data_IF_555694399627
#
_entry.id   IF_555694399627
#
_cell.length_a   1.000
_cell.length_b   1.000
_cell.length_c   1.000
_cell.angle_alpha   90.00
_cell.angle_beta   90.00
_cell.angle_gamma   90.00
#
_symmetry.space_group_name_H-M   'P 1'
#
loop_
_entity.id
_entity.type
_entity.pdbx_description
1 polymer ?
#
# COMPACT_ATOMS: atom_id res chain seq x y z
N UNK A 1 -30.64 -60.52 46.20
CA UNK A 1 -31.28 -61.70 46.62
C UNK A 1 -30.21 -62.53 45.71
N UNK A 2 -29.09 -63.16 46.38
CA UNK A 2 -28.33 -64.31 45.85
C UNK A 2 -27.26 -64.01 44.63
N UNK A 3 -26.01 -64.21 45.22
CA UNK A 3 -24.85 -64.25 44.18
C UNK A 3 -24.56 -65.71 42.99
N UNK A 4 -24.20 -65.72 41.98
CA UNK A 4 -22.72 -66.08 41.76
C UNK A 4 -22.28 -66.00 40.63
N UNK A 5 -20.63 -65.39 40.22
CA UNK A 5 -20.02 -65.48 39.58
C UNK A 5 -19.66 -66.61 39.26
N UNK A 6 -20.07 -67.67 38.14
CA UNK A 6 -18.73 -68.62 37.78
C UNK A 6 -18.08 -68.39 36.78
N UNK A 7 -16.65 -68.81 36.98
CA UNK A 7 -15.55 -68.52 36.04
C UNK A 7 -15.25 -70.31 35.37
N UNK A 8 -15.74 -70.43 34.33
CA UNK A 8 -15.47 -71.51 33.65
C UNK A 8 -14.83 -71.61 32.23
N UNK A 9 -13.71 -71.84 31.86
CA UNK A 9 -13.20 -72.48 30.53
C UNK A 9 -13.73 -71.98 29.36
N UNK A 10 -12.22 -71.28 28.65
CA UNK A 10 -12.46 -70.86 27.44
C UNK A 10 -12.18 -71.94 26.30
N UNK A 11 -12.86 -71.44 25.50
CA UNK A 11 -12.26 -71.84 24.00
C UNK A 11 -14.03 -72.64 23.09
N UNK A 12 -14.88 -73.14 23.41
CA UNK A 12 -16.06 -73.14 21.93
C UNK A 12 -17.75 -72.61 22.55
N UNK A 13 -17.45 -71.65 23.53
CA UNK A 13 -19.11 -71.02 24.25
C UNK A 13 -19.43 -69.65 23.34
N UNK A 14 -18.24 -68.94 22.84
CA UNK A 14 -18.24 -67.11 22.22
C UNK A 14 -19.32 -67.52 21.19
N UNK A 15 -19.46 -68.32 20.18
CA UNK A 15 -19.80 -68.26 19.13
C UNK A 15 -21.14 -68.40 19.36
N UNK A 16 -21.64 -69.38 20.27
CA UNK A 16 -23.09 -69.28 20.17
C UNK A 16 -23.88 -68.10 21.03
N UNK A 17 -22.89 -67.79 22.04
CA UNK A 17 -23.48 -66.98 23.38
C UNK A 17 -23.70 -65.71 22.81
N UNK A 18 -22.31 -65.53 21.98
CA UNK A 18 -22.26 -63.85 21.09
C UNK A 18 -23.93 -63.90 19.90
N UNK A 19 -23.90 -64.78 19.36
CA UNK A 19 -25.06 -65.20 18.30
C UNK A 19 -26.32 -64.55 19.06
N UNK A 20 -26.69 -65.63 20.44
CA UNK A 20 -27.74 -65.58 21.17
C UNK A 20 -28.18 -64.39 21.46
N UNK A 21 -26.81 -63.89 22.25
CA UNK A 21 -26.56 -61.96 22.33
C UNK A 21 -27.00 -61.08 21.49
N UNK A 22 -26.56 -61.40 20.25
CA UNK A 22 -26.86 -60.70 19.20
C UNK A 22 -28.26 -60.73 18.96
N UNK A 23 -28.69 -62.02 18.71
CA UNK A 23 -30.30 -62.16 18.34
C UNK A 23 -31.29 -61.73 19.06
N UNK A 24 -30.86 -61.40 20.64
CA UNK A 24 -31.73 -60.72 21.61
C UNK A 24 -31.94 -59.66 21.27
N UNK A 25 -30.62 -59.07 20.74
CA UNK A 25 -30.81 -57.26 21.22
C UNK A 25 -31.26 -57.10 19.77
N UNK A 26 -31.29 -57.42 18.53
CA UNK A 26 -31.92 -57.13 17.24
C UNK A 26 -33.37 -57.53 17.83
N UNK A 27 -33.97 -58.93 18.05
CA UNK A 27 -35.32 -59.10 18.87
C UNK A 27 -35.71 -57.84 19.91
N UNK A 28 -35.50 -57.64 21.27
CA UNK A 28 -35.43 -56.44 21.72
C UNK A 28 -35.20 -54.89 20.82
N UNK A 29 -34.57 -55.06 19.78
CA UNK A 29 -34.62 -53.47 19.21
C UNK A 29 -35.98 -53.43 18.41
N UNK A 30 -36.23 -54.88 17.38
CA UNK A 30 -37.16 -54.82 17.13
C UNK A 30 -38.62 -54.69 17.92
N UNK A 31 -38.35 -55.13 18.69
CA UNK A 31 -39.86 -55.24 19.39
C UNK A 31 -40.33 -53.80 20.49
N UNK A 32 -38.94 -53.01 20.41
CA UNK A 32 -39.11 -51.75 20.91
C UNK A 32 -39.05 -50.93 19.88
N UNK A 33 -38.86 -51.19 18.93
CA UNK A 33 -39.17 -50.32 17.70
C UNK A 33 -41.13 -50.30 17.64
N UNK A 34 -41.16 -51.72 16.93
CA UNK A 34 -42.86 -51.87 17.37
C UNK A 34 -43.08 -51.32 18.18
N UNK A 35 -43.13 -50.90 19.86
CA UNK A 35 -43.72 -50.78 20.65
C UNK A 35 -43.67 -49.23 20.76
N UNK A 36 -42.69 -48.49 19.79
CA UNK A 36 -42.53 -47.02 20.00
C UNK A 36 -43.49 -46.91 18.84
N UNK A 37 -43.17 -47.47 17.58
CA UNK A 37 -44.41 -46.74 16.69
C UNK A 37 -45.92 -47.81 16.99
N UNK A 38 -46.05 -48.21 17.87
CA UNK A 38 -47.44 -48.20 18.52
C UNK A 38 -47.86 -46.92 19.26
N UNK A 39 -47.14 -47.15 20.05
CA UNK A 39 -47.02 -45.65 21.14
C UNK A 39 -46.86 -44.80 20.57
N UNK A 40 -46.28 -44.61 19.45
CA UNK A 40 -46.69 -42.82 18.48
C UNK A 40 -47.98 -43.11 17.37
N UNK A 41 -48.13 -43.94 17.40
CA UNK A 41 -49.40 -44.11 16.58
C UNK A 41 -50.35 -44.14 17.30
N UNK A 42 -50.43 -44.29 18.53
CA UNK A 42 -51.45 -44.10 19.54
C UNK A 42 -51.77 -42.89 20.51
N UNK A 43 -50.18 -41.80 20.38
CA UNK A 43 -49.81 -40.68 20.87
C UNK A 43 -50.74 -39.61 19.64
N UNK A 44 -50.41 -39.93 18.50
CA UNK A 44 -50.69 -39.11 17.33
C UNK A 44 -51.92 -39.28 17.11
N UNK A 45 -52.87 -40.44 17.27
CA UNK A 45 -54.20 -40.86 17.19
C UNK A 45 -54.98 -40.04 18.27
N UNK A 46 -54.67 -39.92 19.87
CA UNK A 46 -54.97 -39.32 20.86
C UNK A 46 -55.01 -37.27 20.85
N UNK A 47 -53.67 -37.39 19.62
CA UNK A 47 -53.79 -35.51 19.52
C UNK A 47 -54.40 -35.74 18.36
N UNK A 48 -54.52 -36.31 17.47
CA UNK A 48 -55.85 -36.07 16.62
C UNK A 48 -57.60 -35.96 17.10
N UNK A 49 -57.37 -36.79 17.93
CA UNK A 49 -58.69 -36.87 18.98
C UNK A 49 -58.84 -35.55 19.63
N UNK A 50 -57.75 -34.95 19.94
CA UNK A 50 -58.14 -33.79 20.75
C UNK A 50 -58.98 -32.44 20.14
N UNK A 51 -59.74 -31.95 20.47
CA UNK A 51 -60.39 -30.75 20.31
C UNK A 51 -59.22 -29.27 19.50
N UNK A 52 -59.07 -29.18 18.51
CA UNK A 52 -57.97 -28.28 18.24
C UNK A 52 -58.30 -26.89 18.92
N UNK A 53 -56.90 -26.67 19.51
CA UNK A 53 -56.76 -24.61 19.77
C UNK A 53 -57.32 -23.64 19.01
N UNK A 54 -57.54 -22.60 18.97
CA UNK A 54 -57.40 -21.55 17.77
C UNK A 54 -56.43 -21.42 17.65
N UNK A 55 -55.39 -21.50 18.57
CA UNK A 55 -53.73 -20.83 18.39
C UNK A 55 -53.08 -22.07 16.79
N UNK A 56 -53.46 -23.07 17.40
CA UNK A 56 -52.55 -24.31 16.64
C UNK A 56 -53.26 -24.20 15.60
N UNK A 57 -54.41 -24.18 14.83
CA UNK A 57 -55.23 -24.20 13.71
C UNK A 57 -54.93 -22.65 13.11
N UNK A 58 -54.65 -21.68 13.59
CA UNK A 58 -54.33 -20.08 13.13
C UNK A 58 -52.69 -20.56 12.82
N UNK A 59 -51.71 -21.47 13.39
CA UNK A 59 -50.22 -21.66 13.31
C UNK A 59 -50.50 -22.32 12.34
N UNK A 60 -50.60 -23.81 11.95
CA UNK A 60 -50.95 -24.35 10.78
C UNK A 60 -51.28 -23.94 9.64
N UNK A 61 -52.30 -22.81 9.41
CA UNK A 61 -52.92 -22.23 8.81
C UNK A 61 -51.77 -20.87 8.20
N UNK A 62 -51.25 -20.28 9.02
CA UNK A 62 -50.09 -19.39 8.77
C UNK A 62 -48.75 -20.49 8.23
N UNK A 63 -48.39 -21.17 8.45
CA UNK A 63 -47.19 -22.33 8.16
C UNK A 63 -47.83 -22.78 6.42
N UNK A 64 -48.91 -23.26 6.05
CA UNK A 64 -49.73 -24.03 5.27
C UNK A 64 -49.58 -22.63 4.42
N UNK A 65 -49.71 -21.25 4.57
CA UNK A 65 -49.93 -20.27 3.83
C UNK A 65 -48.44 -19.56 3.06
N UNK A 66 -47.66 -19.76 4.26
CA UNK A 66 -46.65 -19.00 3.89
C UNK A 66 -45.34 -20.53 3.16
N UNK A 67 -45.82 -21.86 3.44
CA UNK A 67 -45.60 -22.47 1.95
C UNK A 67 -46.08 -22.80 1.11
N UNK A 68 -47.39 -22.28 0.45
CA UNK A 68 -47.85 -21.94 -0.34
C UNK A 68 -47.45 -21.01 -1.34
N UNK A 69 -47.56 -19.74 -0.90
CA UNK A 69 -46.61 -18.26 -0.67
C UNK A 69 -45.49 -18.67 -1.50
N UNK A 70 -44.73 -18.94 -0.77
CA UNK A 70 -43.32 -19.83 -0.91
C UNK A 70 -43.12 -20.48 -2.78
N UNK A 71 -44.11 -21.32 -2.40
CA UNK A 71 -43.67 -22.71 -3.52
C UNK A 71 -44.74 -21.61 -4.67
N UNK A 72 -45.32 -20.96 -4.83
CA UNK A 72 -46.28 -19.86 -5.84
C UNK A 72 -44.70 -19.25 -6.25
N UNK A 73 -44.54 -18.46 -5.14
CA UNK A 73 -42.86 -17.47 -5.63
C UNK A 73 -42.09 -18.21 -6.49
N UNK A 74 -41.47 -19.52 -5.58
CA UNK A 74 -40.82 -20.39 -6.66
C UNK A 74 -40.72 -20.38 -7.88
N UNK A 75 -42.50 -20.93 -8.16
CA UNK A 75 -42.92 -21.22 -9.40
C UNK A 75 -42.90 -20.22 -10.40
N UNK A 76 -43.00 -19.09 -10.00
CA UNK A 76 -43.29 -17.64 -10.78
C UNK A 76 -41.40 -17.36 -11.00
N UNK A 77 -41.11 -17.22 -9.90
CA UNK A 77 -39.07 -16.71 -9.79
C UNK A 77 -38.84 -17.30 -11.28
N UNK A 78 -38.98 -18.86 -10.65
CA UNK A 78 -38.50 -19.40 -12.29
C UNK A 78 -38.72 -19.82 -13.53
N UNK A 79 -40.08 -19.04 -13.74
CA UNK A 79 -40.73 -18.77 -14.92
C UNK A 79 -39.91 -17.66 -15.43
N UNK A 80 -39.95 -16.87 -14.51
CA UNK A 80 -39.13 -15.43 -15.55
C UNK A 80 -37.80 -14.97 -15.12
N UNK A 81 -37.72 -16.12 -14.50
CA UNK A 81 -35.71 -15.99 -14.64
C UNK A 81 -35.39 -16.30 -15.31
N UNK A 82 -35.87 -17.08 -16.22
CA UNK A 82 -34.55 -17.18 -17.98
C UNK A 82 -34.95 -16.00 -18.87
N UNK A 83 -36.20 -15.48 -18.75
CA UNK A 83 -36.71 -13.77 -19.41
C UNK A 83 -35.83 -12.66 -18.66
N UNK A 84 -36.01 -13.14 -17.61
CA UNK A 84 -34.99 -11.67 -16.91
C UNK A 84 -33.83 -12.07 -17.20
N UNK A 85 -32.91 -12.89 -16.73
CA UNK A 85 -31.88 -13.10 -17.10
C UNK A 85 -30.57 -12.68 -18.12
N UNK A 86 -31.15 -12.84 -19.51
CA UNK A 86 -30.40 -12.14 -20.68
C UNK A 86 -30.61 -10.61 -20.08
N UNK A 87 -31.42 -10.19 -19.55
CA UNK A 87 -31.60 -8.36 -19.67
C UNK A 87 -30.84 -7.93 -18.69
N UNK A 88 -30.46 -8.77 -17.50
CA UNK A 88 -29.84 -8.75 -16.29
C UNK A 88 -28.48 -8.77 -16.19
N UNK A 89 -28.03 -10.48 -15.76
CA UNK A 89 -26.79 -11.21 -15.70
C UNK A 89 -26.07 -10.58 -16.84
N UNK A 90 -26.62 -10.96 -18.92
CA UNK A 90 -25.24 -10.15 -19.20
C UNK A 90 -24.97 -9.23 -19.35
N UNK A 91 -25.55 -8.17 -19.26
CA UNK A 91 -24.72 -7.12 -19.39
C UNK A 91 -24.36 -6.62 -18.32
N UNK A 92 -24.73 -7.20 -17.09
CA UNK A 92 -24.14 -7.19 -16.50
C UNK A 92 -22.51 -7.83 -15.95
N UNK A 93 -22.77 -9.19 -16.71
CA UNK A 93 -20.93 -9.55 -17.00
C UNK A 93 -20.16 -9.15 -17.95
N UNK A 94 -21.11 -8.64 -18.96
CA UNK A 94 -20.60 -7.58 -20.13
C UNK A 94 -19.62 -6.14 -18.99
N UNK A 95 -20.24 -5.61 -18.25
CA UNK A 95 -19.73 -4.65 -17.33
C UNK A 95 -18.36 -4.84 -17.02
N UNK A 96 -18.53 -6.32 -16.14
CA UNK A 96 -17.34 -6.60 -14.96
C UNK A 96 -16.57 -7.02 -16.05
N UNK A 97 -16.34 -7.56 -16.99
CA UNK A 97 -15.34 -7.84 -18.15
C UNK A 97 -14.40 -6.80 -18.61
N UNK A 98 -15.74 -5.70 -18.88
CA UNK A 98 -14.75 -4.32 -19.38
C UNK A 98 -14.10 -4.14 -18.16
N UNK A 99 -14.83 -4.14 -16.95
CA UNK A 99 -14.13 -3.09 -16.14
C UNK A 99 -12.69 -4.49 -15.74
N UNK A 100 -12.86 -5.80 -15.82
CA UNK A 100 -11.41 -6.76 -15.97
C UNK A 100 -10.24 -5.81 -16.55
N UNK A 101 -10.87 -5.87 -17.77
CA UNK A 101 -9.96 -5.60 -18.87
C UNK A 101 -9.47 -4.00 -19.01
N UNK A 102 -10.27 -3.33 -18.12
CA UNK A 102 -9.18 -1.76 -17.98
C UNK A 102 -8.52 -1.96 -16.23
N UNK A 103 -8.76 -2.87 -15.61
CA UNK A 103 -7.72 -3.13 -14.52
C UNK A 103 -6.53 -3.81 -15.40
N UNK A 104 -6.99 -4.49 -16.28
CA UNK A 104 -5.89 -5.57 -16.44
C UNK A 104 -4.71 -4.38 -17.23
N UNK A 105 -5.00 -3.41 -18.11
CA UNK A 105 -4.87 -2.82 -18.83
C UNK A 105 -4.32 -1.70 -18.16
N UNK A 106 -4.80 -1.25 -17.02
CA UNK A 106 -3.71 -0.52 -16.04
C UNK A 106 -2.81 -0.96 -15.05
N UNK A 107 -3.05 -2.17 -14.70
CA UNK A 107 -1.96 -2.95 -13.91
C UNK A 107 -0.85 -3.06 -15.07
N UNK A 108 -1.07 -3.57 -16.13
CA UNK A 108 0.21 -3.42 -17.78
C UNK A 108 0.89 -2.14 -18.18
N UNK A 109 0.00 -1.37 -17.99
CA UNK A 109 0.61 0.76 -18.12
C UNK A 109 1.95 0.60 -17.16
N UNK A 110 1.30 0.73 -15.48
CA UNK A 110 1.86 0.61 -14.06
C UNK A 110 3.13 -0.05 -14.06
N UNK A 111 3.10 -1.40 -14.59
CA UNK A 111 4.36 -2.55 -14.61
C UNK A 111 5.15 -2.57 -15.73
N UNK A 112 5.00 -1.23 -16.71
CA UNK A 112 5.58 -0.88 -18.19
C UNK A 112 7.01 -0.16 -16.84
N UNK A 113 8.40 -1.28 -17.86
CA UNK A 113 9.66 -0.15 -17.12
C UNK A 113 10.26 0.51 -18.20
N UNK A 114 11.24 0.93 -17.90
CA UNK A 114 11.54 2.41 -18.53
C UNK A 114 12.96 1.46 -18.58
N UNK A 115 13.05 1.67 -20.25
CA UNK A 115 14.69 1.38 -20.83
C UNK A 115 15.54 1.46 -20.13
N UNK A 116 16.71 0.45 -19.52
CA UNK A 116 17.74 0.57 -18.71
C UNK A 116 18.56 2.25 -18.71
N UNK A 117 18.57 2.70 -20.08
CA UNK A 117 19.51 4.03 -20.39
C UNK A 117 18.41 5.00 -19.32
N UNK A 118 17.47 4.89 -19.29
CA UNK A 118 16.04 6.31 -18.72
C UNK A 118 15.70 5.37 -17.30
N UNK A 119 16.14 6.18 -16.46
CA UNK A 119 15.94 5.92 -15.13
C UNK A 119 16.04 4.26 -14.47
N UNK A 120 17.20 3.78 -15.18
CA UNK A 120 17.55 2.86 -14.79
C UNK A 120 16.91 1.65 -14.67
N UNK A 121 15.93 1.46 -15.34
CA UNK A 121 15.06 -0.12 -15.39
C UNK A 121 13.36 0.36 -14.60
N UNK A 122 13.78 1.09 -13.64
CA UNK A 122 12.32 1.79 -12.92
C UNK A 122 11.06 1.20 -13.58
N UNK A 123 10.06 0.85 -12.54
CA UNK A 123 8.36 0.78 -13.13
C UNK A 123 7.84 2.09 -12.89
N UNK A 124 6.79 2.14 -13.65
CA UNK A 124 5.91 3.26 -13.68
C UNK A 124 5.18 3.69 -12.39
N UNK A 125 4.92 2.55 -11.27
CA UNK A 125 4.48 2.75 -10.38
C UNK A 125 5.55 3.17 -9.05
N UNK A 126 6.49 2.47 -9.85
CA UNK A 126 8.13 3.07 -8.64
C UNK A 126 8.37 4.13 -8.73
N UNK A 127 7.85 5.21 -9.72
CA UNK A 127 7.70 6.70 -9.42
C UNK A 127 7.11 7.60 -8.21
N UNK A 128 5.95 6.65 -7.88
CA UNK A 128 5.24 7.89 -7.56
C UNK A 128 4.54 6.58 -6.37
N UNK A 129 4.45 7.24 -5.25
CA UNK A 129 3.57 6.32 -3.83
C UNK A 129 2.11 5.64 -4.23
N UNK A 130 1.58 6.79 -4.96
CA UNK A 130 0.21 6.84 -5.15
C UNK A 130 0.12 5.54 -6.35
N UNK A 131 1.10 5.53 -7.34
CA UNK A 131 1.22 4.48 -8.44
C UNK A 131 1.22 3.16 -8.00
N UNK A 132 2.12 2.64 -7.10
CA UNK A 132 2.07 1.66 -6.11
C UNK A 132 1.01 1.32 -5.54
N UNK A 133 0.42 2.38 -5.08
CA UNK A 133 -1.21 2.35 -4.21
C UNK A 133 -2.03 1.47 -4.99
N UNK A 134 -1.98 2.62 -6.21
CA UNK A 134 -2.88 2.36 -7.44
C UNK A 134 -3.29 0.48 -7.85
N UNK A 135 -1.63 0.16 -8.18
CA UNK A 135 -1.24 -1.22 -8.14
C UNK A 135 -1.61 -2.24 -7.35
N UNK A 136 -1.60 -2.16 -6.19
CA UNK A 136 -1.91 -2.56 -4.68
C UNK A 136 -3.47 -2.45 -5.09
N UNK A 137 -3.77 -2.06 -4.87
CA UNK A 137 -5.83 -2.02 -5.07
C UNK A 137 -5.93 -2.74 -6.59
N UNK A 138 -5.91 -2.34 -7.57
CA UNK A 138 -6.01 -2.85 -8.94
C UNK A 138 -5.58 -4.40 -8.37
N UNK A 139 -4.63 -4.96 -8.14
CA UNK A 139 -4.04 -6.55 -7.62
C UNK A 139 -5.22 -6.81 -6.58
N UNK A 140 -5.63 -6.41 -5.70
CA UNK A 140 -6.56 -6.70 -4.43
C UNK A 140 -7.79 -7.17 -5.60
N UNK A 141 -8.47 -6.41 -6.39
CA UNK A 141 -9.79 -6.11 -6.66
C UNK A 141 -9.67 -7.64 -8.00
N UNK A 142 -8.82 -7.93 -8.37
CA UNK A 142 -8.10 -9.08 -9.38
C UNK A 142 -8.30 -10.56 -8.56
N UNK A 143 -7.56 -10.53 -7.09
CA UNK A 143 -7.49 -11.81 -6.72
C UNK A 143 -8.87 -11.63 -5.72
N UNK A 144 -9.51 -10.74 -5.09
CA UNK A 144 -10.75 -11.42 -4.11
C UNK A 144 -11.79 -12.18 -5.02
N UNK A 145 -12.15 -12.41 -6.49
CA UNK A 145 -13.34 -13.24 -6.81
C UNK A 145 -12.59 -14.46 -6.76
N UNK A 146 -11.00 -14.62 -6.92
CA UNK A 146 -10.89 -15.94 -6.97
C UNK A 146 -10.71 -17.08 -5.55
N UNK A 147 -10.33 -15.85 -4.64
CA UNK A 147 -10.23 -15.93 -2.99
C UNK A 147 -11.31 -16.68 -2.74
N UNK A 148 -12.07 -15.59 -3.07
CA UNK A 148 -13.85 -16.08 -2.66
C UNK A 148 -14.39 -17.56 -3.26
N UNK A 149 -14.16 -17.31 -4.67
CA UNK A 149 -14.18 -19.27 -5.13
C UNK A 149 -13.42 -20.19 -3.77
N UNK A 150 -12.59 -20.27 -3.60
CA UNK A 150 -11.20 -21.29 -3.15
C UNK A 150 -12.10 -21.54 -2.06
N UNK A 151 -12.22 -20.07 -1.26
CA UNK A 151 -13.22 -19.90 0.33
C UNK A 151 -13.97 -20.65 0.41
N UNK A 152 -14.94 -21.28 -0.98
CA UNK A 152 -16.73 -21.50 -1.06
C UNK A 152 -16.05 -22.77 -1.28
N UNK A 153 -15.07 -23.16 -1.61
CA UNK A 153 -14.79 -25.04 -1.96
C UNK A 153 -14.66 -25.83 -0.70
N UNK A 154 -15.91 -26.85 -0.47
CA UNK A 154 -15.76 -27.24 0.27
C UNK A 154 -14.72 -28.90 0.06
N UNK A 155 -13.32 -28.29 0.17
CA UNK A 155 -12.74 -29.58 0.41
C UNK A 155 -12.72 -30.64 2.11
N UNK A 156 -13.26 -31.81 1.59
CA UNK A 156 -13.22 -32.94 3.05
C UNK A 156 -11.49 -33.11 3.13
N UNK A 157 -10.81 -32.69 2.35
CA UNK A 157 -9.46 -33.50 2.61
C UNK A 157 -8.72 -33.00 3.39
N UNK A 158 -8.62 -31.41 3.63
CA UNK A 158 -7.70 -30.52 3.47
C UNK A 158 -8.28 -29.36 4.88
N UNK A 159 -8.66 -29.65 5.62
CA UNK A 159 -9.46 -28.71 7.01
C UNK A 159 -8.87 -27.23 6.89
N UNK A 160 -7.04 -27.48 7.32
CA UNK A 160 -6.37 -26.42 7.74
C UNK A 160 -6.14 -25.37 6.36
N UNK A 161 -5.70 -26.17 5.34
CA UNK A 161 -5.75 -25.04 4.43
C UNK A 161 -7.36 -23.92 3.92
N UNK A 162 -8.14 -24.96 4.20
CA UNK A 162 -9.38 -24.48 3.35
C UNK A 162 -9.79 -23.47 4.57
N UNK A 163 -9.41 -22.89 5.83
CA UNK A 163 -9.74 -22.93 7.23
C UNK A 163 -8.47 -21.17 7.16
N UNK A 164 -7.59 -21.85 6.57
CA UNK A 164 -6.81 -20.82 6.52
C UNK A 164 -7.02 -19.61 5.38
N UNK A 165 -7.20 -20.16 4.49
CA UNK A 165 -8.07 -19.19 3.41
C UNK A 165 -9.15 -18.39 3.43
N UNK A 166 -10.15 -19.23 4.16
CA UNK A 166 -11.01 -18.52 4.58
C UNK A 166 -10.85 -17.36 5.54
N UNK A 167 -10.08 -17.51 6.76
CA UNK A 167 -9.75 -16.73 7.35
C UNK A 167 -9.19 -15.50 6.77
N UNK A 168 -7.67 -15.53 5.74
CA UNK A 168 -7.25 -15.20 5.18
C UNK A 168 -7.94 -14.33 4.23
N UNK A 169 -9.27 -14.45 3.82
CA UNK A 169 -9.95 -13.88 2.30
C UNK A 169 -10.77 -12.85 3.85
N UNK A 170 -11.38 -13.23 4.96
CA UNK A 170 -11.80 -12.30 6.01
C UNK A 170 -11.20 -11.19 6.43
N UNK A 171 -10.09 -11.49 6.44
CA UNK A 171 -8.89 -10.41 7.11
C UNK A 171 -8.41 -9.40 6.04
N UNK A 172 -8.66 -10.20 4.92
CA UNK A 172 -8.35 -9.16 3.65
C UNK A 172 -9.68 -8.41 3.26
N UNK A 173 -10.56 -8.42 3.93
CA UNK A 173 -11.85 -7.73 3.44
C UNK A 173 -12.26 -6.96 4.76
N UNK A 174 -11.87 -7.15 5.64
CA UNK A 174 -12.01 -6.40 6.64
C UNK A 174 -10.90 -5.29 7.16
N UNK A 175 -9.45 -5.54 6.44
CA UNK A 175 -8.36 -4.81 6.34
C UNK A 175 -9.24 -3.89 5.06
N UNK A 176 -9.54 -3.77 4.37
CA UNK A 176 -9.34 -2.64 3.12
C UNK A 176 -10.93 -2.10 3.24
N UNK A 177 -12.11 -2.90 4.35
CA UNK A 177 -13.37 -1.97 4.87
C UNK A 177 -12.76 -0.86 5.79
N UNK A 178 -11.74 -1.38 6.95
CA UNK A 178 -11.27 -0.23 7.84
C UNK A 178 -10.72 0.98 7.09
N UNK A 179 -9.42 0.78 5.95
CA UNK A 179 -9.40 1.45 5.49
C UNK A 179 -9.89 2.34 4.64
N UNK A 180 -10.95 1.69 3.70
CA UNK A 180 -11.97 3.09 3.14
C UNK A 180 -12.99 3.33 4.48
N UNK A 181 -13.41 3.07 5.76
CA UNK A 181 -14.07 3.63 6.80
C UNK A 181 -13.44 5.12 6.71
N UNK A 182 -12.38 4.66 7.25
CA UNK A 182 -10.92 5.96 7.91
C UNK A 182 -10.65 6.64 6.80
N UNK A 183 -10.57 6.31 5.40
CA UNK A 183 -10.40 7.64 4.32
C UNK A 183 -11.41 8.00 3.88
N UNK A 184 -12.81 7.44 4.07
CA UNK A 184 -14.34 8.22 3.91
C UNK A 184 -14.37 9.61 4.96
N UNK A 185 -13.80 8.77 6.01
CA UNK A 185 -13.56 10.08 6.84
C UNK A 185 -12.81 11.09 7.09
N UNK A 186 -11.38 10.99 6.96
CA UNK A 186 -10.77 11.39 6.28
C UNK A 186 -10.76 12.74 5.32
N UNK A 187 -11.06 12.23 4.22
CA UNK A 187 -11.30 12.80 2.97
C UNK A 187 -12.60 13.58 3.24
N UNK A 188 -13.66 13.30 3.99
CA UNK A 188 -14.50 14.28 4.45
C UNK A 188 -14.37 15.50 5.12
N UNK A 189 -13.36 15.71 6.59
CA UNK A 189 -12.69 15.71 7.04
C UNK A 189 -11.36 17.26 6.36
N UNK A 190 -11.06 16.42 5.09
CA UNK A 190 -9.88 17.31 3.97
C UNK A 190 -10.94 18.72 3.31
N UNK A 191 -12.02 17.76 3.10
CA UNK A 191 -13.14 18.27 2.00
C UNK A 191 -13.46 19.69 2.88
N UNK A 192 -14.30 19.45 3.41
CA UNK A 192 -14.85 20.62 4.66
C UNK A 192 -13.82 21.53 4.84
N UNK A 193 -12.68 21.34 5.15
CA UNK A 193 -11.55 22.08 5.62
C UNK A 193 -10.22 22.52 4.48
N UNK A 194 -10.89 22.31 3.81
CA UNK A 194 -10.00 22.48 2.10
C UNK A 194 -9.36 23.96 2.05
N UNK A 195 -9.42 24.90 2.42
CA UNK A 195 -9.02 26.33 2.44
C UNK A 195 -8.21 26.17 4.17
N UNK A 196 -8.69 26.06 4.38
CA UNK A 196 -7.87 26.24 5.83
C UNK A 196 -6.57 25.00 5.34
N UNK A 197 -6.62 23.89 5.24
CA UNK A 197 -5.86 22.90 5.08
C UNK A 197 -4.76 23.44 3.92
N UNK A 198 -5.12 24.13 2.66
CA UNK A 198 -4.19 24.75 2.37
C UNK A 198 -3.65 25.65 2.67
N UNK A 199 -3.98 26.70 3.70
CA UNK A 199 -3.46 28.19 4.16
C UNK A 199 -2.09 26.90 4.99
N UNK A 200 -2.29 26.41 5.81
CA UNK A 200 -1.57 25.26 6.79
C UNK A 200 -0.87 24.63 5.96
N UNK A 201 -1.11 24.18 4.98
CA UNK A 201 0.30 23.23 4.18
C UNK A 201 1.07 24.46 3.30
N UNK A 202 0.78 25.46 3.13
CA UNK A 202 1.27 26.44 2.44
C UNK A 202 2.37 26.95 3.15
N UNK A 203 1.81 27.50 4.63
CA UNK A 203 2.83 27.98 6.12
C UNK A 203 3.44 27.00 6.07
N UNK A 204 3.74 25.66 6.03
CA UNK A 204 4.63 25.17 6.42
C UNK A 204 5.58 24.54 5.55
N UNK A 205 5.21 24.31 3.80
CA UNK A 205 5.92 24.20 3.03
C UNK A 205 7.20 25.68 2.67
N UNK A 206 6.42 26.84 3.09
CA UNK A 206 7.17 28.04 2.95
C UNK A 206 8.18 28.02 3.99
N UNK A 207 7.98 27.45 5.70
CA UNK A 207 8.57 27.62 6.64
C UNK A 207 9.46 27.06 6.39
N UNK A 208 9.90 25.62 6.07
CA UNK A 208 10.32 24.72 6.25
C UNK A 208 11.67 24.58 5.28
N UNK A 209 10.94 24.61 3.82
CA UNK A 209 11.21 24.20 2.77
C UNK A 209 12.09 25.72 1.68
N UNK A 210 11.50 27.28 2.32
CA UNK A 210 11.90 28.02 1.56
C UNK A 210 13.04 28.92 3.07
N UNK A 211 12.11 29.77 3.39
CA UNK A 211 12.42 30.07 5.00
C UNK A 211 13.85 29.60 5.93
N UNK A 212 13.28 28.33 6.13
CA UNK A 212 14.55 28.06 6.71
C UNK A 212 15.82 27.30 5.90
N UNK A 213 15.96 27.31 4.50
CA UNK A 213 17.02 27.17 4.03
C UNK A 213 17.87 28.27 3.95
N UNK A 214 16.44 29.18 3.17
CA UNK A 214 17.44 30.39 3.01
C UNK A 214 18.25 31.05 4.34
N UNK A 215 17.35 31.04 5.62
CA UNK A 215 18.07 31.58 6.75
C UNK A 215 19.61 30.65 7.54
N UNK A 216 19.62 29.60 6.63
CA UNK A 216 21.04 28.64 6.39
C UNK A 216 21.65 28.96 5.81
N UNK A 217 21.61 29.14 4.25
CA UNK A 217 22.27 29.84 3.45
C UNK A 217 23.13 31.43 4.07
N UNK A 218 22.01 32.07 4.68
CA UNK A 218 22.01 33.87 5.21
C UNK A 218 23.35 33.23 6.69
N UNK A 219 23.18 32.50 7.67
CA UNK A 219 23.96 31.71 8.51
C UNK A 219 25.66 31.61 8.22
N UNK A 220 25.46 30.58 6.72
CA UNK A 220 26.86 30.19 6.24
C UNK A 220 27.27 31.51 5.42
N UNK A 221 26.86 32.56 5.06
CA UNK A 221 27.09 33.79 4.38
C UNK A 221 27.77 34.89 5.09
N UNK A 222 27.04 35.05 6.31
CA UNK A 222 27.47 35.79 7.41
C UNK A 222 28.78 36.24 7.01
N UNK A 223 28.65 37.47 7.52
CA UNK A 223 30.63 37.80 7.84
C UNK A 223 31.20 37.75 9.07
N UNK A 224 30.35 37.58 9.98
CA UNK A 224 30.67 37.84 11.48
C UNK A 224 30.53 36.28 12.22
N UNK A 225 29.82 35.42 11.70
CA UNK A 225 29.36 34.06 12.00
C UNK A 225 30.40 33.12 11.54
N UNK A 226 31.32 32.51 11.82
CA UNK A 226 31.71 31.72 10.91
C UNK A 226 31.39 29.99 11.49
N UNK A 227 30.66 29.51 10.41
CA UNK A 227 29.59 28.31 11.17
C UNK A 227 30.78 27.50 11.72
N UNK A 228 29.91 26.70 12.82
CA UNK A 228 31.10 25.89 13.62
C UNK A 228 32.58 26.33 13.92
N UNK A 229 33.04 27.61 13.71
CA UNK A 229 34.37 28.34 13.40
C UNK A 229 34.85 27.93 12.72
N UNK A 230 34.48 27.96 11.29
CA UNK A 230 35.27 27.69 9.87
C UNK A 230 35.26 28.68 9.09
N UNK A 231 36.21 29.29 8.70
CA UNK A 231 36.56 30.31 8.03
C UNK A 231 36.49 30.02 6.77
N UNK A 232 35.42 30.18 5.96
CA UNK A 232 34.83 29.88 4.40
C UNK A 232 35.55 30.72 3.79
N UNK A 233 36.35 30.32 2.62
CA UNK A 233 36.70 31.45 1.16
C UNK A 233 36.02 32.57 1.02
N UNK A 234 36.56 33.80 0.82
CA UNK A 234 35.71 35.04 0.95
C UNK A 234 34.90 35.32 -0.04
N UNK A 235 35.53 34.74 -1.87
CA UNK A 235 35.20 34.88 -2.33
C UNK A 235 33.82 33.89 -3.28
N UNK A 236 34.54 32.22 -3.00
CA UNK A 236 33.68 31.80 -3.12
C UNK A 236 31.94 31.21 -2.44
N UNK A 237 32.47 31.38 -1.11
CA UNK A 237 30.86 31.64 -0.18
C UNK A 237 30.45 32.51 -0.59
N UNK A 238 30.23 33.77 -0.43
CA UNK A 238 28.95 34.39 -0.88
C UNK A 238 28.44 34.15 -2.78
N UNK A 239 29.47 33.48 -3.68
CA UNK A 239 29.11 33.20 -4.77
C UNK A 239 28.29 32.06 -4.23
N UNK A 240 28.27 30.95 -3.32
CA UNK A 240 27.52 29.65 -3.68
C UNK A 240 26.61 30.06 -3.02
N UNK A 241 26.09 30.71 -2.20
CA UNK A 241 25.27 31.49 -1.29
C UNK A 241 24.11 32.07 -1.92
N UNK A 242 24.75 33.23 -2.81
CA UNK A 242 23.55 33.72 -3.77
C UNK A 242 23.35 32.79 -4.96
N UNK A 243 23.37 31.99 -5.24
CA UNK A 243 23.65 30.52 -6.45
C UNK A 243 22.53 30.37 -5.96
N UNK A 244 22.27 29.41 -4.63
CA UNK A 244 21.28 28.30 -3.77
C UNK A 244 20.17 29.41 -3.37
N UNK A 245 20.67 30.53 -2.92
CA UNK A 245 19.32 31.20 -2.65
C UNK A 245 19.11 31.88 -3.91
N UNK A 246 19.35 32.31 -4.67
CA UNK A 246 18.96 32.68 -6.27
C UNK A 246 18.05 31.45 -6.76
N UNK A 247 18.51 30.45 -6.87
CA UNK A 247 17.70 29.06 -7.21
C UNK A 247 16.30 28.85 -6.17
N UNK A 248 16.26 29.30 -4.95
CA UNK A 248 15.17 28.97 -3.80
C UNK A 248 14.51 29.93 -4.80
N UNK A 249 14.84 31.33 -4.95
CA UNK A 249 14.23 32.48 -5.49
C UNK A 249 13.17 31.56 -6.51
N UNK A 250 14.01 31.22 -7.53
CA UNK A 250 13.55 30.76 -8.69
C UNK A 250 11.79 29.23 -8.30
N UNK A 251 12.59 28.60 -7.39
CA UNK A 251 11.53 27.57 -6.95
C UNK A 251 10.69 28.25 -6.21
N UNK A 252 10.56 29.13 -5.13
CA UNK A 252 9.61 29.81 -4.84
C UNK A 252 8.71 30.68 -5.68
N UNK A 253 9.78 31.23 -6.76
CA UNK A 253 9.04 31.55 -7.66
C UNK A 253 8.01 31.10 -8.50
N UNK A 254 8.33 29.57 -8.89
CA UNK A 254 7.50 28.37 -9.59
C UNK A 254 6.79 27.89 -8.91
N UNK A 255 6.91 27.43 -7.14
CA UNK A 255 5.77 27.22 -6.61
C UNK A 255 5.16 28.73 -5.68
N UNK A 256 5.13 29.25 -5.31
CA UNK A 256 4.77 30.47 -4.83
C UNK A 256 4.20 31.60 -5.96
N UNK A 257 5.45 31.75 -7.03
CA UNK A 257 4.87 33.51 -7.17
C UNK A 257 4.60 32.94 -8.99
N UNK A 258 4.75 32.18 -9.59
CA UNK A 258 4.14 31.75 -11.01
C UNK A 258 2.95 30.79 -10.91
N UNK A 259 2.71 30.94 -9.60
CA UNK A 259 1.61 30.42 -9.12
C UNK A 259 0.61 31.49 -9.18
N UNK A 260 1.36 32.69 -7.82
CA UNK A 260 0.63 34.42 -8.01
C UNK A 260 0.17 34.75 -8.92
N UNK A 261 1.40 35.17 -10.27
CA UNK A 261 1.24 35.86 -11.39
C UNK A 261 0.50 35.37 -12.36
N UNK A 262 0.34 34.29 -12.76
CA UNK A 262 -0.63 33.41 -13.06
C UNK A 262 -1.94 33.51 -12.45
N UNK A 263 -1.95 33.57 -11.32
CA UNK A 263 -3.56 33.45 -10.39
C UNK A 263 -4.01 34.73 -10.03
N UNK A 264 -3.69 35.92 -10.76
CA UNK A 264 -4.37 36.73 -11.06
C UNK A 264 -5.88 36.59 -11.95
N UNK A 265 -5.40 35.30 -12.47
CA UNK A 265 -6.55 34.62 -13.37
C UNK A 265 -7.07 32.80 -12.56
N UNK A 266 -6.61 32.77 -11.80
CA UNK A 266 -6.96 31.90 -11.29
C UNK A 266 -6.10 31.10 -9.51
N UNK A 267 -6.88 31.67 -8.99
CA UNK A 267 -6.77 31.33 -7.30
C UNK A 267 -7.23 29.85 -7.31
N UNK A 268 -7.96 29.25 -7.49
CA UNK A 268 -8.36 28.15 -6.91
C UNK A 268 -7.26 26.40 -6.38
N UNK A 269 -5.91 26.53 -6.70
CA UNK A 269 -5.82 25.16 -7.65
C UNK A 269 -5.50 24.62 -5.88
N UNK A 270 -4.64 25.37 -5.12
CA UNK A 270 -4.46 24.51 -3.90
C UNK A 270 -5.71 23.77 -3.21
N UNK A 271 -6.47 24.78 -2.46
CA UNK A 271 -7.56 23.85 -2.09
C UNK A 271 -8.46 22.91 -3.08
N UNK A 272 -8.18 23.09 -4.40
CA UNK A 272 -8.75 21.94 -5.30
C UNK A 272 -7.78 20.59 -5.61
N UNK A 273 -6.51 20.75 -5.03
CA UNK A 273 -5.40 19.50 -5.07
C UNK A 273 -5.92 19.03 -3.24
N UNK A 274 -6.52 19.73 -2.33
CA UNK A 274 -6.92 19.17 -1.21
C UNK A 274 -7.68 18.27 -1.22
N UNK A 275 -9.10 19.21 -2.01
CA UNK A 275 -10.36 18.30 -2.45
C UNK A 275 -10.24 17.15 -3.28
N UNK A 276 -9.19 17.08 -4.20
CA UNK A 276 -8.76 15.28 -4.74
C UNK A 276 -8.60 14.76 -3.73
N UNK A 277 -7.49 15.38 -3.05
CA UNK A 277 -6.65 14.45 -1.92
C UNK A 277 -7.99 13.75 -1.27
N UNK A 278 -8.99 14.78 -0.87
CA UNK A 278 -10.09 14.86 0.19
C UNK A 278 -11.31 13.10 -0.46
N UNK A 279 -11.07 13.44 -2.34
CA UNK A 279 -12.44 12.70 -3.17
C UNK A 279 -11.62 11.09 -2.94
N UNK A 280 -10.06 11.14 -2.78
CA UNK A 280 -9.61 9.21 -3.13
C UNK A 280 -9.64 8.86 -1.91
N UNK A 281 -10.12 9.30 -0.69
CA UNK A 281 -10.37 8.77 0.61
C UNK A 281 -11.62 7.90 0.34
N UNK A 282 -12.51 7.78 -0.89
CA UNK A 282 -12.88 6.65 -1.34
C UNK A 282 -12.45 5.37 -1.48
N UNK A 283 -11.51 5.50 -1.75
CA UNK A 283 -10.62 4.16 -2.01
C UNK A 283 -9.79 3.80 -1.09
N UNK A 284 -9.70 4.96 0.20
CA UNK A 284 -9.04 4.10 1.27
C UNK A 284 -8.18 5.19 1.82
N UNK A 285 -8.11 5.27 3.22
CA UNK A 285 -7.11 6.06 3.73
C UNK A 285 -5.81 6.46 3.06
N UNK A 286 -5.52 5.44 2.97
CA UNK A 286 -3.92 4.53 2.27
C UNK A 286 -3.97 5.55 0.73
N UNK A 287 -5.05 5.66 0.58
CA UNK A 287 -4.79 6.21 -1.14
C UNK A 287 -4.95 7.94 -1.24
N UNK A 288 -5.72 8.60 -0.17
CA UNK A 288 -5.15 9.70 0.40
C UNK A 288 -3.83 10.59 0.77
N UNK A 289 -3.37 9.43 1.44
CA UNK A 289 -1.94 9.13 2.60
C UNK A 289 -1.13 9.10 1.02
N UNK A 290 -1.22 8.28 0.39
CA UNK A 290 -0.06 8.40 -0.47
C UNK A 290 0.16 9.54 -1.46
N UNK A 291 -0.99 10.39 -2.34
CA UNK A 291 -1.45 11.60 -2.84
C UNK A 291 -0.68 12.66 -1.69
N UNK A 292 -0.86 12.95 -0.50
CA UNK A 292 -0.67 13.50 0.15
C UNK A 292 1.62 13.07 0.37
N UNK A 293 1.42 12.23 0.29
CA UNK A 293 2.94 11.72 0.27
C UNK A 293 4.16 12.50 -1.17
N UNK A 294 3.06 12.14 -2.33
CA UNK A 294 3.48 12.37 -3.56
C UNK A 294 3.29 14.12 -4.07
N UNK A 295 2.63 14.76 -2.78
CA UNK A 295 2.50 16.33 -3.03
C UNK A 295 3.99 16.82 -1.95
N UNK A 296 4.13 16.08 -1.02
CA UNK A 296 4.89 16.43 0.03
C UNK A 296 6.22 16.08 -0.69
N UNK A 297 6.79 15.38 -1.45
CA UNK A 297 7.89 14.78 -2.59
C UNK A 297 7.81 16.05 -3.51
N UNK A 298 6.94 16.50 -3.92
CA UNK A 298 7.20 16.94 -5.10
C UNK A 298 7.44 18.80 -4.72
N UNK A 299 7.04 19.13 -3.12
CA UNK A 299 7.12 20.74 -3.06
C UNK A 299 8.67 20.68 -2.69
N UNK A 300 9.14 19.22 -1.73
CA UNK A 300 10.67 19.51 -1.64
C UNK A 300 11.49 18.91 -2.55
N UNK A 301 11.19 18.78 -4.19
CA UNK A 301 11.81 18.04 -4.50
C UNK A 301 13.34 19.21 -5.13
N UNK A 302 13.23 20.04 -5.05
CA UNK A 302 14.04 21.61 -5.36
C UNK A 302 15.37 20.89 -4.20
N UNK A 303 14.80 20.83 -3.31
CA UNK A 303 16.16 20.35 -1.92
C UNK A 303 16.86 19.25 -2.56
N UNK A 304 16.63 17.80 -3.30
CA UNK A 304 17.04 17.01 -3.60
C UNK A 304 17.98 17.54 -5.16
N UNK A 305 17.35 18.52 -6.05
CA UNK A 305 18.77 18.92 -7.01
C UNK A 305 19.44 19.74 -6.35
N UNK A 306 19.49 20.55 -5.22
CA UNK A 306 20.20 21.51 -4.77
C UNK A 306 21.50 20.58 -4.18
N UNK A 307 21.14 19.74 -3.75
CA UNK A 307 21.96 17.98 -2.82
C UNK A 307 22.44 17.50 -4.41
N UNK A 308 22.17 17.15 -4.95
CA UNK A 308 22.58 16.60 -6.61
C UNK A 308 23.76 17.96 -6.96
N UNK A 309 23.37 19.36 -7.21
CA UNK A 309 24.55 19.89 -7.69
C UNK A 309 25.55 20.00 -6.53
N UNK A 310 25.35 20.03 -5.47
CA UNK A 310 26.56 20.26 -4.50
C UNK A 310 27.23 18.63 -4.45
N UNK A 311 26.26 18.06 -4.49
CA UNK A 311 27.30 16.49 -4.54
C UNK A 311 28.06 16.35 -5.92
N UNK A 312 27.85 16.86 -7.06
CA UNK A 312 28.34 17.04 -8.45
C UNK A 312 29.80 17.39 -7.82
N UNK A 313 29.37 19.19 -7.63
CA UNK A 313 30.64 20.01 -7.83
C UNK A 313 31.35 19.59 -6.80
N UNK A 314 30.85 18.90 -5.38
CA UNK A 314 31.82 18.14 -4.57
C UNK A 314 32.90 17.24 -5.07
N UNK A 315 32.06 16.23 -5.93
CA UNK A 315 32.86 15.03 -6.16
C UNK A 315 33.71 15.46 -7.54
N UNK A 316 33.30 16.80 -8.17
CA UNK A 316 34.37 17.32 -9.41
C UNK A 316 35.50 17.39 -8.39
N UNK A 317 35.47 18.40 -7.73
CA UNK A 317 36.40 18.81 -6.60
C UNK A 317 37.40 18.19 -6.28
N UNK A 318 36.95 17.18 -5.52
CA UNK A 318 37.63 15.91 -5.24
C UNK A 318 38.49 15.03 -6.67
N UNK A 319 37.59 15.08 -7.52
CA UNK A 319 38.97 14.25 -8.53
C UNK A 319 39.41 15.03 -9.43
N UNK A 320 39.38 16.29 -9.47
CA UNK A 320 40.44 17.43 -9.85
C UNK A 320 41.57 17.31 -8.77
N UNK A 321 41.18 17.27 -7.48
CA UNK A 321 42.44 17.51 -6.14
C UNK A 321 43.21 16.03 -6.27
N UNK A 322 42.65 15.07 -5.97
CA UNK A 322 42.99 13.98 -6.52
C UNK A 322 44.28 13.65 -7.46
N UNK A 323 43.45 14.64 -9.00
CA UNK A 323 44.61 13.92 -10.03
C UNK A 323 45.62 15.35 -9.83
N UNK A 324 45.60 16.43 -9.27
CA UNK A 324 46.49 16.98 -9.05
C UNK A 324 47.36 17.33 -8.14
N UNK A 325 47.33 15.80 -7.11
CA UNK A 325 47.93 15.66 -6.14
C UNK A 325 48.86 14.35 -6.64
N UNK A 326 48.55 13.43 -7.66
CA UNK A 326 49.26 12.92 -8.51
C UNK A 326 50.34 13.31 -9.51
N UNK A 327 49.94 14.86 -9.95
CA UNK A 327 50.97 15.31 -10.95
C UNK A 327 52.10 15.97 -9.88
N UNK A 328 51.68 16.28 -8.26
CA UNK A 328 52.74 16.95 -7.66
C UNK A 328 54.06 15.85 -6.99
N UNK A 329 53.26 14.55 -7.30
CA UNK A 329 53.91 13.29 -7.13
C UNK A 329 54.82 12.77 -8.31
N UNK A 330 54.60 13.71 -9.18
CA UNK A 330 55.29 12.97 -10.43
C UNK A 330 54.62 11.37 -11.20
N UNK A 331 53.22 11.52 -10.81
CA UNK A 331 52.28 10.53 -10.93
C UNK A 331 50.99 10.86 -11.98
N UNK A 332 51.01 10.03 -12.93
CA UNK A 332 49.71 10.30 -14.03
C UNK A 332 48.62 8.94 -14.05
N UNK A 333 47.18 8.91 -13.90
CA UNK A 333 47.14 8.17 -14.21
C UNK A 333 46.80 7.60 -15.76
N UNK A 334 46.69 6.10 -16.09
CA UNK A 334 47.23 5.77 -17.22
C UNK A 334 45.35 5.04 -17.47
N UNK A 335 44.78 5.57 -18.42
CA UNK A 335 43.63 5.38 -19.22
C UNK A 335 43.43 3.64 -18.93
N UNK A 336 44.88 3.55 -20.33
CA UNK A 336 44.43 2.64 -20.69
C UNK A 336 44.58 1.26 -20.07
N UNK A 337 45.44 1.24 -19.00
CA UNK A 337 46.20 0.26 -17.98
C UNK A 337 45.61 0.51 -16.51
N UNK A 338 44.59 1.54 -16.33
CA UNK A 338 43.57 1.78 -15.40
C UNK A 338 44.63 1.67 -13.52
N UNK A 339 45.70 1.73 -13.54
CA UNK A 339 46.89 2.21 -12.91
C UNK A 339 47.67 3.64 -12.91
N UNK A 340 48.45 4.19 -12.11
CA UNK A 340 48.95 5.22 -11.60
C UNK A 340 50.79 5.07 -11.91
N UNK A 341 50.98 5.43 -12.89
CA UNK A 341 52.62 5.21 -13.98
C UNK A 341 52.56 6.67 -13.35
N UNK A 342 54.67 6.95 -13.29
CA UNK A 342 55.36 7.59 -12.82
C UNK A 342 55.05 8.15 -14.15
N UNK A 343 56.00 9.87 -14.45
CA UNK A 343 55.66 10.88 -15.92
C UNK A 343 56.44 12.23 -15.20
N UNK A 344 57.44 12.20 -16.21
CA UNK A 344 58.00 13.18 -16.02
C UNK A 344 57.58 14.54 -16.79
N UNK A 345 57.47 15.51 -15.54
CA UNK A 345 56.49 16.24 -15.82
C UNK A 345 57.60 17.33 -16.26
N UNK A 346 57.69 18.50 -16.90
CA UNK A 346 58.50 19.97 -17.04
C UNK A 346 57.92 20.78 -15.78
N UNK A 347 58.83 21.30 -15.52
CA UNK A 347 59.10 22.28 -14.01
C UNK A 347 57.83 23.15 -14.10
N UNK A 348 57.25 24.15 -15.43
CA UNK A 348 56.49 24.90 -15.49
C UNK A 348 54.79 24.27 -15.34
N UNK A 349 54.88 22.97 -15.73
CA UNK A 349 53.57 22.19 -15.65
C UNK A 349 53.30 21.96 -13.82
N UNK A 350 54.30 21.56 -13.58
CA UNK A 350 54.86 20.89 -11.65
C UNK A 350 53.84 21.96 -10.95
N UNK A 351 54.81 23.01 -11.29
CA UNK A 351 54.29 24.73 -10.49
C UNK A 351 52.98 25.31 -10.93
N UNK A 352 52.23 25.11 -12.52
CA UNK A 352 51.14 25.23 -13.10
C UNK A 352 50.26 24.76 -11.96
N UNK A 353 50.35 23.24 -11.59
CA UNK A 353 49.75 22.21 -10.93
C UNK A 353 50.05 22.91 -9.65
N UNK A 354 50.93 23.55 -9.34
CA UNK A 354 50.85 23.52 -7.71
C UNK A 354 49.99 24.74 -7.49
N UNK A 355 50.28 26.00 -7.75
CA UNK A 355 49.44 26.76 -7.75
C UNK A 355 47.58 26.51 -8.05
N UNK A 356 47.47 25.89 -8.89
CA UNK A 356 46.50 25.04 -8.73
C UNK A 356 45.65 24.55 -8.16
N UNK A 357 46.72 23.32 -7.22
CA UNK A 357 46.08 22.52 -6.22
C UNK A 357 45.96 23.20 -4.91
N UNK A 358 47.14 24.05 -4.72
CA UNK A 358 47.16 25.18 -3.43
C UNK A 358 45.80 25.84 -3.42
N UNK A 359 45.32 26.42 -4.47
CA UNK A 359 44.00 27.42 -4.60
C UNK A 359 42.67 26.64 -4.46
N UNK A 360 42.55 25.20 -4.68
CA UNK A 360 41.50 24.09 -4.75
C UNK A 360 41.83 23.64 -3.36
N UNK A 361 42.33 23.30 -3.30
CA UNK A 361 42.87 22.83 -1.51
C UNK A 361 42.01 23.94 -0.53
N UNK A 362 42.66 24.96 -0.55
CA UNK A 362 41.89 26.57 -0.17
C UNK A 362 40.22 26.83 -0.10
N UNK A 363 39.90 26.37 -1.10
CA UNK A 363 38.11 26.41 -1.95
C UNK A 363 37.41 25.09 -1.37
N UNK A 364 38.15 24.25 -1.30
CA UNK A 364 37.96 22.82 -0.94
C UNK A 364 36.58 22.63 0.59
N UNK A 365 37.52 23.52 1.82
CA UNK A 365 36.36 23.17 2.78
C UNK A 365 34.44 24.30 2.99
N UNK A 366 34.88 25.25 2.36
CA UNK A 366 34.38 25.70 1.53
C UNK A 366 32.72 24.78 0.86
N UNK A 367 33.43 24.27 0.12
CA UNK A 367 32.22 22.89 -0.83
C UNK A 367 32.23 22.11 0.04
N UNK A 368 33.15 21.06 1.00
CA UNK A 368 32.55 20.66 1.90
C UNK A 368 31.17 20.86 2.88
N UNK A 369 31.43 22.14 3.23
CA UNK A 369 30.45 22.52 3.62
C UNK A 369 29.01 23.10 3.25
N UNK A 370 28.52 23.42 2.38
CA UNK A 370 27.88 23.54 0.67
C UNK A 370 26.88 21.82 1.21
N UNK A 371 27.74 20.82 0.83
CA UNK A 371 27.63 19.61 0.74
C UNK A 371 26.76 19.06 1.83
N UNK A 372 27.03 19.03 3.10
CA UNK A 372 27.10 18.43 4.22
C UNK A 372 25.70 19.27 4.29
N UNK A 373 25.58 20.65 4.55
CA UNK A 373 24.20 21.47 4.42
C UNK A 373 22.88 20.50 3.44
N UNK A 374 23.18 20.61 2.66
CA UNK A 374 22.05 20.08 1.68
C UNK A 374 22.06 18.30 2.18
N UNK A 375 22.93 17.57 2.28
CA UNK A 375 22.98 16.07 2.56
C UNK A 375 22.09 16.13 4.19
N UNK A 376 22.36 16.58 5.07
CA UNK A 376 21.50 16.76 6.52
C UNK A 376 20.23 16.83 6.28
N UNK A 377 20.00 17.99 5.19
CA UNK A 377 18.61 18.49 4.71
C UNK A 377 17.27 17.18 4.36
N UNK A 378 18.84 16.46 3.08
CA UNK A 378 17.99 15.55 2.78
C UNK A 378 17.79 13.97 3.45
N UNK A 379 19.16 13.85 4.24
CA UNK A 379 19.51 12.46 5.05
C UNK A 379 19.35 13.25 6.13
N UNK A 380 18.35 13.36 6.80
CA UNK A 380 19.06 13.76 8.67
C UNK A 380 19.51 12.35 9.20
N UNK A 381 19.42 11.49 8.93
CA UNK A 381 20.14 9.92 9.64
C UNK A 381 21.71 10.21 9.47
N UNK A 382 22.03 11.07 8.74
CA UNK A 382 23.71 10.88 8.47
C UNK A 382 24.44 12.50 9.78
#
# INVERSE_FOLDING_TARGET
MVHSRLFMSSSARTVTDDMNVTLQQINSSFEMEQAVHAKAKNFLRRRRARSRSVSEAVRESAVDLSIRVRSKLDITVTALWPIAQPFTVRPLMVILLLLRALVEISLWILNWKFPAWVFNGIAIKDITTTGQQIDLRLQQACFWPWQYFMARKKAWTNMSITRAQYISFYNSMWLVANDIIIGIALGSFLISNKDYMGEVLQRYVKDYTIDSISAVLDWLTSKNEYPAGLKLNPELNPFLGQLFKWLIEIWAALNLRNVLDFIISLQPIVPMVINMIGFSGVFGATMSLSLISDLLAFTTLHIYWFYMVAARIFHWQLTILYSLFNLFRGKKRNTLRHRIDSCDYDLDQLLLGTILFTLLTFLFPTIVVYYLTFALTVYPEV
#
